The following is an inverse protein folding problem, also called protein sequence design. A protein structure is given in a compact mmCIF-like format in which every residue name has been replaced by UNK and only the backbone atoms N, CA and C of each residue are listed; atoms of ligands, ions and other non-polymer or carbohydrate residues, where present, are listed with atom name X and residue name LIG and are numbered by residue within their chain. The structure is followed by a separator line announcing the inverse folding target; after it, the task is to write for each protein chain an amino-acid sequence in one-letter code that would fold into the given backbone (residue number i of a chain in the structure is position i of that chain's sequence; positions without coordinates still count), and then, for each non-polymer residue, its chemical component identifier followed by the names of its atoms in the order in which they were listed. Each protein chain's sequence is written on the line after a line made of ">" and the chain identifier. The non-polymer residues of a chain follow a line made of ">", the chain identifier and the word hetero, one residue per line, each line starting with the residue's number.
data_IF_999714661929
#
_entry.id   IF_999714661929
#
_cell.length_a   1.000
_cell.length_b   1.000
_cell.length_c   1.000
_cell.angle_alpha   90.00
_cell.angle_beta   90.00
_cell.angle_gamma   90.00
#
_symmetry.space_group_name_H-M   'P 1'
#
loop_
_entity.id
_entity.type
_entity.pdbx_description
1 polymer ?
#
# COMPACT_ATOMS: atom_id res chain seq x y z
N UNK A 1 -18.25 11.95 32.45
CA UNK A 1 -16.92 12.71 31.44
C UNK A 1 -16.61 11.33 31.22
N UNK A 2 -16.72 10.25 30.54
CA UNK A 2 -16.21 9.42 29.94
C UNK A 2 -14.83 10.15 28.71
N UNK A 3 -13.95 10.05 29.57
CA UNK A 3 -12.72 10.14 28.78
C UNK A 3 -12.49 9.38 27.02
N UNK A 4 -12.64 10.31 26.20
CA UNK A 4 -12.51 9.37 24.76
C UNK A 4 -11.41 8.66 24.42
N UNK A 5 -11.50 7.80 24.65
CA UNK A 5 -10.24 6.85 24.38
C UNK A 5 -9.73 6.91 23.42
N UNK A 6 -8.10 6.75 22.85
CA UNK A 6 -8.12 6.65 21.71
C UNK A 6 -8.28 5.59 21.00
N UNK A 7 -8.30 5.76 19.36
CA UNK A 7 -8.40 4.28 19.09
C UNK A 7 -7.06 3.19 19.35
N UNK A 8 -6.32 3.71 19.12
CA UNK A 8 -5.33 2.72 19.77
C UNK A 8 -5.80 2.16 21.34
N UNK A 9 -5.64 2.98 22.21
CA UNK A 9 -6.48 2.77 23.67
C UNK A 9 -7.86 1.75 23.66
N UNK A 10 -8.25 2.01 22.80
CA UNK A 10 -9.83 1.61 22.48
C UNK A 10 -9.77 -0.88 22.05
N UNK A 11 -8.34 -0.48 20.72
CA UNK A 11 -8.09 -1.81 20.29
C UNK A 11 -7.03 -2.43 21.09
N UNK A 12 -5.85 -2.05 22.20
CA UNK A 12 -5.30 -2.55 22.83
C UNK A 12 -5.05 -2.37 24.31
N UNK A 13 -6.18 -1.69 24.66
CA UNK A 13 -6.51 -1.41 26.59
C UNK A 13 -4.72 -0.65 26.94
N UNK A 14 -3.83 -0.10 26.06
CA UNK A 14 -3.03 0.58 26.56
C UNK A 14 -2.90 1.84 25.85
N UNK A 15 -2.09 3.10 26.46
CA UNK A 15 -2.16 3.93 25.97
C UNK A 15 -0.89 4.27 25.24
N UNK A 16 -1.01 4.73 23.71
CA UNK A 16 0.73 4.60 23.14
C UNK A 16 1.53 6.26 23.42
N UNK A 17 2.64 5.21 23.98
CA UNK A 17 3.26 6.04 24.30
C UNK A 17 4.74 6.13 23.55
N UNK A 18 5.49 5.61 23.81
CA UNK A 18 7.21 5.16 23.13
C UNK A 18 6.79 3.96 22.73
N UNK A 19 7.55 3.56 21.66
CA UNK A 19 7.95 2.48 21.22
C UNK A 19 8.34 1.12 21.76
N UNK A 20 9.20 1.11 22.74
CA UNK A 20 9.42 0.97 23.78
C UNK A 20 8.45 0.20 25.18
N UNK A 21 7.44 1.12 25.54
CA UNK A 21 6.50 0.76 25.96
C UNK A 21 5.27 -0.19 25.60
N UNK A 22 4.90 0.62 23.69
CA UNK A 22 4.47 -0.62 23.09
C UNK A 22 4.60 -2.02 23.09
N UNK A 23 6.04 -2.25 22.80
CA UNK A 23 6.77 -3.31 22.43
C UNK A 23 7.05 -4.23 24.02
N UNK A 24 6.82 -3.44 25.43
CA UNK A 24 6.78 -4.33 26.49
C UNK A 24 5.43 -4.62 26.58
N UNK A 25 4.18 -3.63 26.66
CA UNK A 25 2.93 -3.97 27.22
C UNK A 25 2.20 -4.95 25.72
N UNK A 26 2.31 -4.85 24.69
CA UNK A 26 2.07 -5.75 23.82
C UNK A 26 3.04 -7.10 23.54
N UNK A 27 2.50 -8.43 23.06
CA UNK A 27 3.85 -8.88 22.54
C UNK A 27 3.00 -10.00 21.56
N UNK A 28 4.04 -10.16 20.29
CA UNK A 28 3.47 -11.28 19.31
C UNK A 28 3.58 -12.56 19.55
N UNK A 29 2.42 -13.03 19.54
CA UNK A 29 2.30 -14.77 19.49
C UNK A 29 1.61 -15.37 17.80
N UNK A 30 2.57 -15.73 17.36
CA UNK A 30 1.79 -16.11 15.77
C UNK A 30 1.43 -15.08 14.81
N UNK A 31 0.70 -14.89 14.46
CA UNK A 31 0.15 -14.08 13.34
C UNK A 31 -0.87 -13.17 14.37
N UNK A 32 -0.54 -13.10 15.73
CA UNK A 32 -1.73 -12.04 16.95
C UNK A 32 -1.12 -11.09 17.35
N UNK A 33 -1.06 -10.05 17.95
CA UNK A 33 -0.80 -9.46 18.86
C UNK A 33 -1.70 -9.87 19.98
N UNK A 34 -1.16 -9.86 21.47
CA UNK A 34 -1.17 -10.31 22.62
C UNK A 34 -1.81 -8.63 23.48
N UNK A 35 -2.82 -8.40 23.99
CA UNK A 35 -2.94 -7.35 24.79
C UNK A 35 -2.58 -7.60 26.40
N UNK A 36 -2.52 -6.74 27.14
CA UNK A 36 -2.47 -7.06 28.75
C UNK A 36 -3.53 -8.03 28.64
N UNK A 37 -4.73 -7.39 28.49
CA UNK A 37 -6.29 -8.31 29.17
C UNK A 37 -6.19 -9.81 28.34
N UNK A 38 -5.50 -10.48 28.03
CA UNK A 38 -5.41 -11.20 26.87
C UNK A 38 -5.86 -11.38 25.57
N UNK A 39 -6.50 -10.60 25.22
CA UNK A 39 -7.27 -10.56 23.92
C UNK A 39 -6.18 -10.39 22.62
N UNK A 40 -6.64 -11.47 21.79
CA UNK A 40 -6.19 -11.38 20.69
C UNK A 40 -6.44 -10.72 19.34
N UNK A 41 -5.67 -10.26 18.77
CA UNK A 41 -5.72 -9.64 17.47
C UNK A 41 -5.06 -10.12 16.43
N UNK A 42 -5.83 -10.51 15.20
CA UNK A 42 -4.70 -10.99 13.70
C UNK A 42 -4.00 -9.70 13.00
N UNK A 43 -2.68 -9.53 13.19
CA UNK A 43 -2.12 -8.69 12.52
C UNK A 43 -2.13 -9.56 10.89
N UNK A 44 -1.93 -10.76 11.03
CA UNK A 44 -1.91 -11.72 10.37
C UNK A 44 0.21 -12.30 10.01
N UNK A 45 -0.15 -11.46 7.98
CA UNK A 45 1.45 -11.93 7.99
C UNK A 45 1.76 -10.64 7.06
N UNK A 46 2.72 -9.74 7.27
CA UNK A 46 3.83 -9.18 6.11
C UNK A 46 4.57 -9.75 5.37
N UNK A 47 4.99 -9.49 4.38
CA UNK A 47 5.41 -9.76 3.34
C UNK A 47 5.79 -8.27 2.90
N UNK A 48 7.00 -8.12 1.99
CA UNK A 48 7.63 -7.27 1.05
C UNK A 48 7.96 -7.39 -0.11
N UNK A 49 7.47 -8.12 -1.06
CA UNK A 49 7.58 -8.66 -2.25
C UNK A 49 8.17 -7.95 -3.28
N UNK A 50 9.11 -8.36 -4.04
CA UNK A 50 9.29 -7.56 -5.23
C UNK A 50 7.74 -7.88 -6.37
N UNK A 51 7.97 -6.30 -7.58
CA UNK A 51 6.58 -7.25 -8.33
C UNK A 51 7.53 -8.49 -9.41
N UNK A 52 8.72 -8.77 -9.43
CA UNK A 52 9.10 -10.04 -9.90
C UNK A 52 8.61 -11.10 -9.06
N UNK A 53 8.85 -11.13 -8.20
CA UNK A 53 8.71 -12.28 -7.30
C UNK A 53 7.43 -12.80 -7.17
N UNK A 54 6.09 -11.61 -7.36
CA UNK A 54 4.50 -11.69 -7.04
C UNK A 54 4.06 -12.14 -8.68
N UNK A 55 4.99 -11.77 -9.94
CA UNK A 55 4.53 -12.41 -11.14
C UNK A 55 4.38 -14.04 -11.24
N UNK A 56 5.70 -14.20 -10.66
CA UNK A 56 5.97 -16.01 -10.51
C UNK A 56 5.08 -16.51 -9.69
N UNK A 57 4.89 -16.01 -8.85
CA UNK A 57 4.17 -16.47 -7.22
C UNK A 57 2.71 -16.50 -8.08
N UNK A 58 2.28 -15.41 -9.07
CA UNK A 58 0.61 -15.53 -9.46
C UNK A 58 0.69 -16.14 -10.75
N UNK A 59 1.19 -16.56 -11.58
CA UNK A 59 1.62 -17.71 -12.22
C UNK A 59 1.46 -18.77 -12.01
N UNK A 60 2.33 -19.20 -10.62
CA UNK A 60 1.83 -20.64 -10.75
C UNK A 60 0.85 -21.26 -9.69
N UNK A 61 0.05 -19.85 -9.64
CA UNK A 61 -1.26 -20.57 -8.99
C UNK A 61 -2.20 -21.11 -10.39
N UNK A 62 -1.94 -20.45 -11.37
CA UNK A 62 -2.78 -21.16 -12.73
C UNK A 62 -4.17 -21.06 -12.25
N UNK A 63 -4.21 -19.86 -12.45
CA UNK A 63 -6.06 -19.14 -12.44
C UNK A 63 -6.43 -19.98 -12.95
N UNK A 64 -8.06 -20.25 -12.61
CA UNK A 64 -8.72 -20.85 -13.27
C UNK A 64 -9.07 -19.40 -14.20
N UNK A 65 -9.78 -20.02 -15.83
CA UNK A 65 -9.69 -19.13 -16.65
C UNK A 65 -10.98 -18.24 -16.07
N UNK A 66 -11.15 -16.55 -16.33
CA UNK A 66 -12.14 -16.39 -16.03
C UNK A 66 -11.85 -14.83 -16.97
N UNK A 67 -12.40 -13.94 -16.48
CA UNK A 67 -12.55 -12.53 -17.08
C UNK A 67 -12.50 -11.14 -15.89
N UNK A 68 -11.76 -10.68 -15.82
CA UNK A 68 -11.29 -9.59 -14.91
C UNK A 68 -12.47 -8.07 -15.45
N UNK A 69 -13.22 -8.02 -14.18
CA UNK A 69 -14.06 -6.79 -14.49
C UNK A 69 -13.85 -5.80 -13.54
N UNK A 70 -14.06 -4.33 -14.14
CA UNK A 70 -13.77 -3.28 -13.17
C UNK A 70 -15.05 -2.16 -13.40
N UNK A 71 -15.26 -1.97 -11.87
CA UNK A 71 -16.24 -1.04 -11.76
C UNK A 71 -15.74 -0.16 -10.68
N UNK A 72 -16.57 1.30 -11.04
CA UNK A 72 -16.17 2.39 -10.05
C UNK A 72 -17.45 1.74 -8.71
N UNK A 73 -17.01 2.18 -7.87
CA UNK A 73 -17.58 2.04 -6.10
C UNK A 73 -17.47 3.17 -5.50
N UNK A 74 -17.96 4.13 -5.32
CA UNK A 74 -18.54 5.56 -4.31
C UNK A 74 -18.94 4.75 -2.84
N UNK A 75 -18.02 5.18 -2.68
CA UNK A 75 -18.03 4.29 -0.75
C UNK A 75 -16.88 5.34 0.36
N UNK A 76 -17.40 4.77 1.59
CA UNK A 76 -16.17 4.66 2.88
C UNK A 76 -15.54 3.51 2.51
N UNK A 77 -13.97 3.87 2.69
CA UNK A 77 -13.19 2.33 2.53
C UNK A 77 -13.67 1.37 3.85
N UNK A 78 -13.80 2.36 4.75
CA UNK A 78 -14.10 1.66 6.20
C UNK A 78 -15.60 0.79 6.47
N UNK A 79 -16.64 1.10 5.68
CA UNK A 79 -17.81 0.53 5.62
C UNK A 79 -17.67 -1.03 4.26
N UNK A 80 -16.58 -0.45 3.59
CA UNK A 80 -16.12 -1.67 2.22
C UNK A 80 -15.03 -2.40 3.43
N UNK A 81 -14.05 -2.28 4.40
CA UNK A 81 -13.44 -3.14 5.37
C UNK A 81 -14.56 -4.06 6.13
N UNK A 82 -15.77 -3.24 6.45
CA UNK A 82 -16.36 -3.68 7.71
C UNK A 82 -17.54 -4.70 7.55
N UNK A 83 -17.46 -4.36 5.68
CA UNK A 83 -18.54 -5.50 5.20
C UNK A 83 -18.12 -6.94 4.96
N UNK A 84 -18.90 -7.93 5.63
CA UNK A 84 -18.58 -9.27 5.83
C UNK A 84 -18.64 -10.21 4.24
N UNK A 85 -19.18 -9.48 3.37
CA UNK A 85 -19.04 -10.18 2.33
C UNK A 85 -17.56 -9.58 1.85
N UNK A 86 -16.69 -8.73 1.94
CA UNK A 86 -15.80 -8.76 1.82
C UNK A 86 -14.46 -9.74 2.49
N UNK A 87 -15.56 -10.85 3.25
CA UNK A 87 -14.06 -11.68 3.50
C UNK A 87 -13.18 -11.97 2.65
N UNK A 88 -11.94 -12.35 3.29
CA UNK A 88 -10.33 -12.50 2.54
C UNK A 88 -10.53 -11.38 0.98
N UNK A 89 -11.49 -10.75 0.72
CA UNK A 89 -10.92 -9.50 -0.09
C UNK A 89 -9.42 -8.71 0.19
N UNK A 90 -8.81 -8.23 -0.96
CA UNK A 90 -7.60 -7.01 -1.15
C UNK A 90 -7.83 -6.26 -0.98
N UNK A 91 -7.31 -4.76 -0.48
CA UNK A 91 -7.43 -3.94 -0.30
C UNK A 91 -6.15 -3.31 -0.52
N UNK A 92 -5.83 -2.40 -1.82
CA UNK A 92 -4.92 -1.73 -1.74
C UNK A 92 -4.95 -0.73 -1.07
N UNK A 93 -3.87 0.06 -0.28
CA UNK A 93 -3.73 1.31 0.32
C UNK A 93 -2.41 1.68 -0.12
N UNK A 94 -2.89 3.20 -0.11
CA UNK A 94 -2.11 4.34 -0.26
C UNK A 94 -0.63 4.46 0.76
N UNK A 95 -0.05 4.59 0.81
CA UNK A 95 0.93 3.93 2.03
C UNK A 95 1.97 4.90 1.39
N UNK A 96 3.26 5.06 2.08
CA UNK A 96 4.54 5.56 1.78
C UNK A 96 5.70 4.18 1.64
N UNK A 97 6.81 4.23 1.40
CA UNK A 97 8.12 3.24 1.12
C UNK A 97 8.52 2.52 2.20
N UNK A 98 8.12 3.09 3.32
CA UNK A 98 8.28 2.81 4.63
C UNK A 98 6.50 1.80 5.00
N UNK A 99 5.55 1.68 4.51
CA UNK A 99 4.27 1.00 5.02
C UNK A 99 4.15 1.73 6.47
N UNK A 100 4.34 2.88 5.95
CA UNK A 100 3.34 3.69 7.35
C UNK A 100 2.83 4.71 6.13
N UNK A 101 1.40 5.47 7.09
CA UNK A 101 0.67 6.80 6.34
C UNK A 101 0.92 7.94 7.41
N UNK A 102 2.20 8.13 7.44
CA UNK A 102 2.71 9.48 8.46
C UNK A 102 2.15 11.10 7.62
N UNK A 103 1.55 11.42 8.57
CA UNK A 103 0.42 12.45 7.55
C UNK A 103 1.82 13.56 6.80
N UNK A 104 3.14 13.54 7.35
CA UNK A 104 4.23 14.18 6.97
C UNK A 104 5.60 13.75 6.86
N UNK A 105 6.07 14.17 6.01
CA UNK A 105 7.87 13.74 6.08
C UNK A 105 8.50 14.36 7.13
N UNK A 106 8.17 14.94 7.68
CA UNK A 106 8.80 15.46 9.12
C UNK A 106 8.50 14.30 10.23
N UNK A 107 7.20 13.66 10.59
CA UNK A 107 6.63 12.60 11.33
C UNK A 107 7.46 11.76 11.08
N UNK A 108 7.92 11.33 12.13
CA UNK A 108 8.72 9.94 12.82
C UNK A 108 7.62 8.93 12.85
N UNK A 109 8.74 7.24 12.82
CA UNK A 109 8.02 6.06 13.38
C UNK A 109 7.19 6.23 14.65
N UNK A 110 8.56 6.81 15.90
CA UNK A 110 8.40 6.91 16.95
C UNK A 110 7.03 8.21 16.96
N UNK A 111 6.52 9.01 16.70
CA UNK A 111 5.36 9.43 16.88
C UNK A 111 4.10 8.63 16.80
N UNK A 112 4.19 7.39 16.97
CA UNK A 112 2.77 6.49 16.48
C UNK A 112 1.75 6.49 15.56
N UNK A 113 1.39 5.41 15.58
CA UNK A 113 -0.07 5.22 14.42
C UNK A 113 -0.84 5.32 15.07
N UNK A 114 -1.32 5.77 16.43
CA UNK A 114 -2.48 6.54 17.11
C UNK A 114 -2.57 7.43 16.45
N UNK A 115 -2.29 8.57 15.75
CA UNK A 115 -2.23 9.48 15.20
C UNK A 115 -2.86 9.38 13.97
N UNK A 116 -3.48 8.22 13.84
CA UNK A 116 -3.88 8.14 12.14
C UNK A 116 -5.81 8.16 12.58
N UNK A 117 -5.80 8.12 13.53
CA UNK A 117 -7.65 8.55 13.95
C UNK A 117 -7.64 9.72 13.60
N UNK A 118 -6.83 11.03 13.60
CA UNK A 118 -7.15 12.05 12.78
C UNK A 118 -7.27 12.31 11.55
N UNK A 119 -6.35 11.38 10.78
CA UNK A 119 -6.36 11.65 9.04
C UNK A 119 -6.95 11.09 8.66
N UNK A 120 -7.69 11.50 7.69
CA UNK A 120 -9.05 11.19 7.10
C UNK A 120 -9.06 10.62 5.62
N UNK A 121 -7.66 10.75 5.10
CA UNK A 121 -7.60 10.42 3.90
C UNK A 121 -7.64 8.93 3.87
N UNK A 122 -7.37 8.13 2.63
CA UNK A 122 -7.91 6.48 2.28
C UNK A 122 -6.80 5.82 3.35
N UNK A 123 -5.18 6.45 3.24
CA UNK A 123 -4.37 5.63 3.57
C UNK A 123 -4.23 5.18 5.12
N UNK A 124 -4.66 6.05 5.65
CA UNK A 124 -4.81 6.16 7.80
C UNK A 124 -5.88 5.29 7.59
N UNK A 125 -7.64 5.61 6.75
CA UNK A 125 -8.62 4.69 6.78
C UNK A 125 -8.52 3.52 6.70
N UNK A 126 -7.86 3.17 5.83
CA UNK A 126 -7.79 1.55 5.89
C UNK A 126 -6.54 1.30 7.05
N UNK A 127 -5.37 1.73 7.17
CA UNK A 127 -4.51 1.33 8.60
C UNK A 127 -5.15 1.15 9.49
N UNK A 128 -5.96 2.27 9.88
CA UNK A 128 -7.18 2.23 11.29
C UNK A 128 -8.22 1.12 10.95
N UNK A 129 -8.69 0.64 9.85
CA UNK A 129 -9.61 -0.54 9.41
C UNK A 129 -8.94 -2.07 10.14
N UNK A 130 -8.04 -2.24 9.97
CA UNK A 130 -6.49 -3.23 10.13
C UNK A 130 -6.03 -3.11 11.42
N UNK A 131 -5.98 -2.36 12.55
CA UNK A 131 -4.93 -1.55 13.16
C UNK A 131 -3.92 -2.69 13.85
N UNK A 132 -4.36 -4.19 13.81
CA UNK A 132 -3.17 -4.82 14.24
C UNK A 132 -2.08 -5.15 13.29
N UNK A 133 -2.49 -4.71 12.30
CA UNK A 133 -1.70 -4.99 10.98
C UNK A 133 -0.09 -3.43 11.22
N UNK A 134 -1.38 -2.65 11.38
CA UNK A 134 -0.73 -1.34 11.29
C UNK A 134 0.03 -1.33 12.64
N UNK A 135 -0.19 -1.63 13.45
CA UNK A 135 0.53 -1.66 14.79
C UNK A 135 2.00 -2.12 14.89
N UNK A 136 1.39 -3.92 14.26
CA UNK A 136 2.59 -4.37 13.81
C UNK A 136 3.65 -3.62 12.79
N UNK A 137 3.27 -3.04 11.91
CA UNK A 137 4.17 -2.74 10.77
C UNK A 137 5.09 -1.83 11.66
N UNK A 138 4.52 -0.91 12.11
CA UNK A 138 5.41 0.51 13.19
C UNK A 138 6.41 -0.24 14.27
N UNK A 139 5.90 -1.17 14.98
CA UNK A 139 6.29 -1.46 16.19
C UNK A 139 7.24 -2.92 16.34
N UNK A 140 7.03 -4.11 15.62
CA UNK A 140 7.18 -5.19 15.66
C UNK A 140 7.39 -5.87 14.24
N UNK A 141 7.07 -5.41 13.43
CA UNK A 141 8.42 -5.83 11.90
C UNK A 141 9.83 -5.90 11.83
N UNK A 142 9.72 -6.47 11.38
CA UNK A 142 11.74 -6.98 10.84
C UNK A 142 12.36 -5.76 10.15
N UNK A 143 13.36 -5.26 10.69
CA UNK A 143 14.10 -4.35 9.98
C UNK A 143 15.53 -4.46 9.74
N UNK A 144 15.64 -5.14 9.04
CA UNK A 144 17.28 -5.80 9.13
C UNK A 144 17.21 -6.49 10.68
N UNK A 145 18.17 -6.15 11.28
CA UNK A 145 18.50 -7.29 12.62
C UNK A 145 17.63 -6.25 13.92
N UNK A 146 16.76 -5.37 13.56
CA UNK A 146 16.02 -4.82 14.35
C UNK A 146 14.52 -4.71 14.16
N UNK A 147 13.66 -4.82 15.45
CA UNK A 147 12.50 -4.83 15.78
C UNK A 147 11.62 -3.56 16.16
N UNK A 148 10.96 -3.60 14.99
CA UNK A 148 10.02 -2.27 14.85
C UNK A 148 11.04 -0.91 13.62
N UNK A 149 10.32 -0.09 13.43
CA UNK A 149 10.53 1.09 12.48
C UNK A 149 10.68 1.96 13.49
N UNK A 150 11.89 3.15 13.04
CA UNK A 150 12.62 4.35 13.99
C UNK A 150 12.63 4.98 12.67
N UNK A 151 13.82 6.52 12.71
CA UNK A 151 13.60 7.60 12.20
C UNK A 151 15.01 6.72 11.46
N UNK A 152 15.83 5.91 12.35
CA UNK A 152 17.09 5.46 11.89
C UNK A 152 17.10 4.17 10.93
N UNK A 153 16.20 3.61 11.05
CA UNK A 153 15.68 2.17 11.29
C UNK A 153 14.27 1.76 10.17
N UNK A 154 14.22 1.99 8.69
CA UNK A 154 12.75 1.63 8.19
C UNK A 154 12.78 0.84 6.66
N UNK A 155 11.73 0.27 6.93
CA UNK A 155 11.36 -0.37 5.75
C UNK A 155 11.57 0.94 4.48
N UNK A 156 12.18 -0.02 3.26
CA UNK A 156 12.47 0.57 2.05
C UNK A 156 11.71 -0.40 0.62
N UNK A 157 10.85 -0.19 0.53
CA UNK A 157 10.03 -0.65 -0.98
C UNK A 157 10.84 0.01 -2.01
N UNK A 158 11.44 1.17 -1.84
CA UNK A 158 12.11 1.29 -3.26
C UNK A 158 13.87 1.03 -3.12
N UNK A 159 14.12 -0.01 -2.16
CA UNK A 159 15.97 -0.11 -2.09
C UNK A 159 16.49 -0.68 -3.43
N UNK A 160 15.52 -1.63 -4.07
CA UNK A 160 15.70 -3.01 -4.66
C UNK A 160 15.99 -1.94 -6.60
N UNK A 161 14.97 -1.11 -6.66
CA UNK A 161 14.46 -0.13 -7.98
C UNK A 161 15.92 1.21 -7.50
N UNK A 162 16.21 1.43 -6.58
CA UNK A 162 17.45 2.32 -6.11
C UNK A 162 17.79 1.74 -7.03
N UNK A 163 18.78 0.08 -6.44
CA UNK A 163 20.35 -0.57 -6.82
C UNK A 163 20.26 -0.14 -8.32
N UNK A 164 18.81 -0.81 -9.17
CA UNK A 164 18.91 -0.81 -10.45
C UNK A 164 18.60 0.40 -11.42
N UNK A 165 18.13 1.51 -10.62
CA UNK A 165 18.69 2.61 -11.14
C UNK A 165 20.22 3.35 -10.94
N UNK A 166 20.63 3.19 -9.94
CA UNK A 166 22.11 3.48 -9.42
C UNK A 166 22.02 4.37 -8.44
N UNK A 167 21.20 4.22 -7.46
CA UNK A 167 20.98 5.24 -6.65
C UNK A 167 21.60 5.17 -4.86
N UNK A 168 22.87 4.76 -5.67
CA UNK A 168 24.07 4.67 -4.75
C UNK A 168 24.20 5.77 -3.69
N UNK A 169 24.24 5.71 -2.24
CA UNK A 169 24.29 6.65 -1.28
C UNK A 169 23.51 7.45 -1.38
N UNK A 170 22.65 7.42 -1.75
CA UNK A 170 20.96 8.49 -2.39
C UNK A 170 21.59 9.21 -3.59
N UNK A 171 22.59 9.26 -4.05
CA UNK A 171 22.89 10.00 -5.16
C UNK A 171 21.91 10.47 -6.07
N UNK A 172 20.74 9.94 -6.09
CA UNK A 172 19.59 10.13 -7.11
C UNK A 172 18.53 10.55 -6.16
N UNK A 173 18.15 10.05 -5.28
CA UNK A 173 17.01 10.46 -4.56
C UNK A 173 17.51 10.06 -2.75
N UNK A 174 16.75 10.46 -2.05
CA UNK A 174 16.86 10.40 -0.52
C UNK A 174 15.38 9.95 -0.13
N UNK A 175 15.34 8.87 0.89
CA UNK A 175 14.18 9.15 1.53
C UNK A 175 14.29 9.93 2.85
N UNK A 176 12.97 9.85 3.34
CA UNK A 176 12.55 10.78 4.73
C UNK A 176 11.61 10.23 5.12
N UNK A 177 11.54 9.32 5.90
CA UNK A 177 10.47 8.91 6.82
C UNK A 177 9.63 8.21 5.64
N UNK A 178 9.94 7.26 4.87
CA UNK A 178 9.19 6.68 3.44
C UNK A 178 8.61 7.62 2.69
N UNK A 179 8.99 8.49 2.51
CA UNK A 179 8.77 9.58 1.45
C UNK A 179 9.90 9.85 0.83
N UNK A 180 10.33 9.47 -0.30
CA UNK A 180 10.89 9.83 -1.79
C UNK A 180 11.04 10.47 -2.31
N UNK A 181 12.29 11.95 -2.17
CA UNK A 181 13.19 12.74 -2.53
C UNK A 181 14.00 12.90 -3.68
N UNK A 182 14.09 12.75 -4.78
CA UNK A 182 14.88 13.15 -5.36
C UNK A 182 15.69 14.49 -6.08
N UNK A 183 16.85 14.33 -6.24
CA UNK A 183 17.31 15.67 -6.66
C UNK A 183 17.19 16.18 -7.89
N UNK A 184 17.28 17.32 -8.05
CA UNK A 184 17.42 17.83 -9.55
C UNK A 184 18.01 17.26 -10.54
N UNK A 185 19.47 17.04 -10.31
CA UNK A 185 20.13 15.87 -11.01
C UNK A 185 19.71 14.54 -11.19
N UNK A 186 19.04 14.15 -10.14
CA UNK A 186 18.64 12.70 -10.01
C UNK A 186 17.39 12.33 -10.29
N UNK A 187 16.35 13.47 -10.49
CA UNK A 187 15.39 13.33 -11.03
C UNK A 187 15.53 13.44 -12.89
N UNK A 188 16.14 14.08 -13.16
CA UNK A 188 16.83 14.29 -14.87
C UNK A 188 17.68 12.64 -14.97
N UNK A 189 17.96 12.64 -14.43
CA UNK A 189 19.02 11.54 -14.53
C UNK A 189 18.33 10.52 -14.91
N UNK A 190 17.39 10.39 -13.90
CA UNK A 190 16.36 9.01 -13.76
C UNK A 190 15.44 8.64 -15.15
N UNK A 191 14.84 10.24 -15.53
CA UNK A 191 14.40 10.30 -16.50
C UNK A 191 14.91 10.31 -17.92
N UNK A 192 16.09 10.59 -17.75
CA UNK A 192 17.18 10.13 -19.35
C UNK A 192 17.38 8.84 -19.52
N UNK A 193 17.50 7.77 -18.09
CA UNK A 193 17.87 6.17 -18.19
C UNK A 193 16.17 5.75 -18.73
N UNK A 194 15.10 6.08 -17.98
CA UNK A 194 13.72 6.17 -18.39
C UNK A 194 13.60 5.91 -20.18
N UNK A 195 13.66 7.14 -20.95
CA UNK A 195 13.81 6.89 -22.21
C UNK A 195 14.61 6.80 -22.92
N UNK A 196 15.66 6.35 -22.47
CA UNK A 196 16.79 5.79 -23.20
C UNK A 196 16.50 4.22 -23.51
N UNK A 197 15.98 3.48 -21.94
CA UNK A 197 15.96 2.36 -21.98
C UNK A 197 14.66 1.47 -23.25
N UNK A 198 15.43 0.01 -23.62
CA UNK A 198 14.16 -0.58 -24.29
C UNK A 198 12.99 -0.99 -23.17
N UNK A 199 12.05 -1.73 -23.67
CA UNK A 199 10.79 -1.78 -23.15
C UNK A 199 11.20 -3.29 -21.72
N UNK A 200 12.37 -3.84 -22.51
CA UNK A 200 13.08 -5.26 -21.45
C UNK A 200 13.49 -4.21 -20.20
N UNK A 201 14.47 -3.41 -20.43
CA UNK A 201 15.06 -3.02 -19.08
C UNK A 201 14.14 -2.24 -18.24
N UNK A 202 13.05 -1.05 -18.76
CA UNK A 202 12.08 -0.25 -18.09
C UNK A 202 10.82 -1.86 -17.38
N UNK A 203 11.22 -2.54 -17.86
CA UNK A 203 9.99 -3.82 -17.19
C UNK A 203 11.03 -4.79 -16.11
N UNK A 204 12.48 -4.78 -16.24
CA UNK A 204 12.99 -4.88 -15.20
C UNK A 204 13.15 -3.87 -14.10
N UNK A 205 13.01 -2.61 -14.51
CA UNK A 205 12.94 -1.55 -13.35
C UNK A 205 11.29 -1.83 -12.48
N UNK A 206 10.49 -1.83 -13.00
CA UNK A 206 9.31 -1.99 -12.58
C UNK A 206 9.68 -3.10 -11.93
N UNK A 207 9.66 -4.49 -12.19
CA UNK A 207 10.25 -5.72 -11.85
C UNK A 207 10.65 -5.80 -10.11
N UNK A 208 11.52 -4.72 -9.86
CA UNK A 208 12.08 -4.69 -9.18
C UNK A 208 11.72 -3.89 -7.71
N UNK A 209 10.50 -2.74 -8.35
CA UNK A 209 9.83 -2.42 -7.13
C UNK A 209 9.46 -3.15 -6.20
N UNK A 210 9.24 -3.06 -4.61
CA UNK A 210 9.01 -4.16 -3.66
C UNK A 210 7.14 -3.39 -3.65
N UNK A 211 6.09 -3.94 -2.75
CA UNK A 211 5.29 -3.25 -1.98
C UNK A 211 5.44 -4.10 -0.77
N UNK A 212 4.48 -3.22 0.62
CA UNK A 212 3.96 -4.39 1.23
C UNK A 212 2.57 -4.71 1.07
N UNK A 213 2.74 -6.40 2.03
CA UNK A 213 1.78 -7.26 1.83
C UNK A 213 1.17 -7.55 3.30
N UNK A 214 0.07 -7.11 4.21
CA UNK A 214 -0.54 -7.58 5.07
C UNK A 214 -1.44 -9.21 4.39
N UNK A 215 -1.09 -10.02 5.01
CA UNK A 215 -2.08 -10.93 4.36
C UNK A 215 -2.87 -11.64 5.64
N UNK A 216 -3.78 -11.55 5.53
CA UNK A 216 -5.15 -12.20 6.63
C UNK A 216 -5.31 -11.22 7.93
N UNK A 217 -5.32 -10.06 7.80
CA UNK A 217 -5.42 -9.19 8.83
C UNK A 217 -6.67 -8.65 9.64
N UNK A 218 -6.71 -8.90 10.93
CA UNK A 218 -8.12 -8.17 11.52
C UNK A 218 -8.92 -7.51 11.13
N UNK A 219 -10.03 -7.23 10.75
CA UNK A 219 -10.68 -5.75 10.30
C UNK A 219 -11.15 -5.46 11.76
N UNK A 220 -10.67 -4.35 12.59
CA UNK A 220 -10.75 -4.07 13.63
C UNK A 220 -11.79 -2.78 13.91
N UNK A 221 -12.52 -2.70 13.20
CA UNK A 221 -13.78 -1.48 12.94
C UNK A 221 -14.49 -2.71 14.25
N UNK A 222 -15.71 -2.22 14.75
CA UNK A 222 -16.67 -2.23 15.52
C UNK A 222 -17.68 -3.12 14.79
N UNK A 223 -17.91 -4.71 14.96
CA UNK A 223 -19.20 -5.73 14.31
C UNK A 223 -18.14 -5.90 13.25
N UNK A 224 -17.00 -5.90 13.25
CA UNK A 224 -16.54 -6.78 11.87
C UNK A 224 -15.91 -8.50 12.78
N UNK A 225 -15.92 -9.11 12.15
CA UNK A 225 -15.15 -10.43 12.53
C UNK A 225 -14.85 -11.43 11.92
N UNK A 226 -14.40 -10.61 10.53
CA UNK A 226 -13.56 -11.47 9.31
C UNK A 226 -12.39 -10.89 9.13
N UNK A 227 -11.19 -11.51 8.22
CA UNK A 227 -10.11 -11.12 8.05
C UNK A 227 -9.95 -10.43 6.53
N UNK A 228 -9.36 -9.47 5.94
CA UNK A 228 -8.80 -9.12 4.67
C UNK A 228 -6.92 -8.84 4.40
N UNK A 229 -6.92 -9.03 3.06
CA UNK A 229 -5.15 -8.35 2.94
C UNK A 229 -5.60 -7.02 2.49
N UNK A 230 -4.37 -6.72 2.79
CA UNK A 230 -4.27 -5.12 2.23
C UNK A 230 -2.71 -5.13 1.48
N UNK A 231 -2.62 -4.06 0.34
CA UNK A 231 -1.63 -4.39 -0.33
C UNK A 231 -1.30 -2.34 -0.60
N UNK A 232 0.03 -2.66 0.86
CA UNK A 232 0.48 -0.94 0.93
C UNK A 232 1.20 -0.81 -0.31
N UNK A 233 1.21 0.06 -1.00
CA UNK A 233 1.54 0.61 -2.12
C UNK A 233 2.12 2.22 -2.02
N UNK A 234 3.02 2.14 -2.32
CA UNK A 234 3.69 3.82 -2.93
C UNK A 234 3.43 4.57 -4.08
N UNK A 235 3.28 5.93 -3.98
CA UNK A 235 3.58 7.05 -5.22
C UNK A 235 4.33 7.93 -5.15
N UNK A 236 5.01 8.49 -6.05
CA UNK A 236 5.74 9.32 -5.99
C UNK A 236 5.35 11.12 -4.97
N UNK A 237 5.94 11.45 -4.47
CA UNK A 237 5.23 12.59 -3.02
C UNK A 237 5.52 13.78 -3.98
N UNK A 238 4.95 14.23 -5.24
CA UNK A 238 5.15 14.93 -6.01
C UNK A 238 4.87 15.97 -5.77
N UNK A 239 3.61 16.65 -5.56
CA UNK A 239 3.21 17.79 -4.54
C UNK A 239 4.36 18.00 -3.17
N UNK A 240 4.86 17.47 -2.73
CA UNK A 240 6.14 17.72 -1.45
C UNK A 240 7.38 17.62 -2.52
N UNK A 241 7.70 17.66 -3.28
CA UNK A 241 8.50 17.95 -4.32
C UNK A 241 8.62 19.52 -4.46
N UNK A 242 10.01 19.72 -4.83
CA UNK A 242 9.94 21.42 -5.25
C UNK A 242 10.28 21.39 -6.90
N UNK A 243 10.36 20.92 -7.55
CA UNK A 243 10.86 20.15 -9.10
C UNK A 243 9.41 20.45 -9.40
N UNK A 244 8.86 21.08 -11.25
CA UNK A 244 7.76 20.94 -11.69
C UNK A 244 7.41 19.21 -11.73
N UNK A 245 5.64 19.36 -11.52
CA UNK A 245 5.37 18.33 -11.99
C UNK A 245 5.47 17.32 -13.33
N UNK A 246 5.82 17.96 -14.50
CA UNK A 246 6.41 17.20 -15.59
C UNK A 246 7.58 16.75 -15.29
N UNK A 247 8.51 17.14 -15.11
CA UNK A 247 9.79 16.00 -14.68
C UNK A 247 9.56 15.20 -13.66
N UNK A 248 8.17 14.62 -13.03
CA UNK A 248 8.10 13.43 -12.22
C UNK A 248 7.71 12.25 -13.40
N UNK A 249 7.45 13.04 -14.23
CA UNK A 249 6.26 11.89 -15.39
C UNK A 249 6.77 10.53 -15.44
N UNK A 250 7.85 10.37 -15.95
CA UNK A 250 8.58 9.28 -16.00
C UNK A 250 9.08 8.24 -15.23
N UNK A 251 9.11 8.98 -13.84
CA UNK A 251 9.68 8.25 -12.83
C UNK A 251 8.18 7.99 -12.00
N UNK A 252 7.28 8.80 -12.08
CA UNK A 252 6.18 8.38 -11.41
C UNK A 252 5.23 7.39 -12.19
N UNK A 253 4.93 7.07 -13.61
CA UNK A 253 4.76 6.09 -14.35
C UNK A 253 5.35 5.23 -13.69
N UNK A 254 6.30 5.05 -13.37
CA UNK A 254 7.49 3.79 -13.43
C UNK A 254 6.99 3.00 -11.69
N UNK A 255 6.88 4.04 -11.35
CA UNK A 255 6.47 3.21 -10.09
C UNK A 255 4.92 3.04 -9.86
N UNK A 256 3.91 3.61 -10.45
CA UNK A 256 2.63 3.24 -10.53
C UNK A 256 1.94 2.19 -11.28
N UNK A 257 2.92 1.94 -12.19
CA UNK A 257 2.82 0.62 -13.17
C UNK A 257 3.49 -0.52 -12.19
N UNK A 258 4.17 -0.40 -11.57
CA UNK A 258 4.87 -1.19 -11.03
C UNK A 258 4.38 -1.59 -9.35
N UNK A 259 3.70 -0.73 -8.86
CA UNK A 259 2.79 -0.56 -7.59
C UNK A 259 1.29 -1.22 -7.69
N UNK A 260 0.18 -0.85 -9.27
CA UNK A 260 -0.60 -2.12 -9.93
C UNK A 260 -0.31 -3.04 -10.25
N UNK A 261 0.70 -3.41 -11.04
CA UNK A 261 0.46 -4.72 -11.45
C UNK A 261 0.97 -5.61 -10.69
N UNK A 262 1.69 -5.17 -9.33
CA UNK A 262 1.67 -5.74 -8.19
C UNK A 262 0.71 -6.11 -7.39
N UNK A 263 -0.04 -5.43 -7.01
CA UNK A 263 -1.15 -5.34 -6.45
C UNK A 263 -2.24 -6.42 -7.45
N UNK A 264 -2.67 -5.93 -8.52
CA UNK A 264 -3.13 -7.24 -9.03
C UNK A 264 -2.59 -8.73 -9.12
N UNK A 265 -1.41 -8.87 -9.51
CA UNK A 265 -0.81 -10.22 -8.99
C UNK A 265 -0.79 -10.36 -7.56
N UNK A 266 -1.11 -9.75 -6.37
CA UNK A 266 -1.06 -10.05 -4.94
C UNK A 266 -3.14 -10.55 -4.87
N UNK A 267 -3.43 -9.95 -5.37
CA UNK A 267 -5.23 -10.35 -5.85
C UNK A 267 -5.55 -11.83 -6.31
N UNK A 268 -4.66 -11.97 -7.49
CA UNK A 268 -4.33 -13.76 -7.84
C UNK A 268 -4.07 -14.64 -7.36
N UNK A 269 -2.82 -14.21 -6.14
CA UNK A 269 -2.40 -15.29 -4.99
C UNK A 269 -3.74 -15.19 -3.86
N UNK A 270 -3.95 -13.88 -3.72
CA UNK A 270 -4.99 -13.85 -2.39
C UNK A 270 -6.15 -14.22 -2.87
N UNK A 271 -7.14 -14.54 -4.05
CA UNK A 271 -7.99 -15.36 -4.73
C UNK A 271 -7.70 -17.00 -4.13
N UNK A 272 -6.65 -17.44 -5.22
CA UNK A 272 -5.92 -18.86 -4.93
C UNK A 272 -6.19 -19.49 -3.49
N UNK A 273 -5.65 -18.52 -2.75
CA UNK A 273 -5.68 -18.69 -1.12
C UNK A 273 -7.18 -18.99 -0.24
N UNK A 274 -8.21 -18.25 -0.46
CA UNK A 274 -9.06 -17.41 0.38
C UNK A 274 -10.09 -17.67 -0.74
N UNK A 275 -10.61 -18.00 -1.92
CA UNK A 275 -11.75 -17.46 -2.52
C UNK A 275 -12.25 -16.28 -3.03
N UNK A 276 -11.61 -15.35 -2.28
CA UNK A 276 -12.16 -14.27 -2.46
C UNK A 276 -11.63 -13.31 -4.01
N UNK A 277 -12.38 -13.20 -4.78
CA UNK A 277 -11.46 -12.86 -6.23
C UNK A 277 -11.66 -10.58 -6.15
N UNK A 278 -12.56 -10.20 -5.38
CA UNK A 278 -12.33 -9.00 -4.77
C UNK A 278 -11.02 -8.07 -4.78
N UNK A 279 -10.91 -7.32 -5.59
CA UNK A 279 -9.70 -6.37 -5.68
C UNK A 279 -10.55 -4.50 -5.35
N UNK A 280 -10.14 -4.19 -4.37
CA UNK A 280 -10.41 -2.76 -3.97
C UNK A 280 -9.12 -1.84 -4.46
N UNK A 281 -8.98 -0.70 -5.27
CA UNK A 281 -8.33 -0.02 -5.52
C UNK A 281 -8.87 1.22 -5.17
N UNK A 282 -7.30 1.95 -5.09
CA UNK A 282 -7.29 3.43 -4.92
C UNK A 282 -6.97 4.34 -5.95
N UNK A 283 -6.95 5.64 -5.84
CA UNK A 283 -6.18 6.27 -6.90
C UNK A 283 -4.64 6.80 -5.96
N UNK A 284 -4.04 5.71 -6.20
CA UNK A 284 -2.50 5.84 -5.59
C UNK A 284 -1.70 7.35 -5.89
N UNK A 285 -1.89 8.03 -4.76
CA UNK A 285 -1.01 8.85 -5.13
C UNK A 285 -1.88 10.52 -5.85
N UNK A 286 -3.08 10.18 -6.20
CA UNK A 286 -3.74 10.84 -6.65
C UNK A 286 -4.52 12.12 -5.69
N UNK A 287 -4.35 12.21 -4.37
CA UNK A 287 -4.38 12.87 -3.26
C UNK A 287 -3.27 13.79 -2.98
N UNK A 288 -3.27 13.67 -1.89
CA UNK A 288 -2.16 14.72 -1.29
C UNK A 288 -0.73 14.36 -1.68
N UNK A 289 -0.52 13.27 -2.53
CA UNK A 289 0.73 13.27 -3.28
C UNK A 289 0.67 14.09 -4.60
N UNK A 290 -0.04 14.23 -4.63
CA UNK A 290 -0.43 15.29 -6.02
C UNK A 290 0.41 14.60 -7.65
N UNK A 291 0.11 13.04 -7.86
CA UNK A 291 0.08 12.47 -9.07
C UNK A 291 -1.12 12.92 -9.93
N UNK A 292 -0.72 12.90 -10.75
CA UNK A 292 -1.83 13.06 -12.24
C UNK A 292 -2.74 11.67 -12.63
N UNK A 293 -4.09 12.06 -12.47
CA UNK A 293 -4.96 10.99 -12.55
C UNK A 293 -4.62 10.24 -13.72
N UNK A 294 -4.61 11.27 -14.82
CA UNK A 294 -3.65 10.22 -16.02
C UNK A 294 -2.99 9.35 -15.88
N UNK A 295 -1.84 9.44 -15.35
CA UNK A 295 -0.97 8.72 -14.89
C UNK A 295 -0.92 7.44 -14.37
N UNK A 296 -2.27 7.73 -13.02
CA UNK A 296 -3.04 6.82 -12.50
C UNK A 296 -4.02 5.73 -12.79
N UNK A 297 -4.69 6.33 -13.89
CA UNK A 297 -5.78 5.32 -14.49
C UNK A 297 -4.88 4.43 -16.02
N UNK A 298 -3.67 4.80 -16.62
CA UNK A 298 -2.88 4.66 -17.45
C UNK A 298 -2.29 3.40 -16.62
N UNK A 299 -1.87 3.46 -15.46
CA UNK A 299 -1.11 1.96 -14.98
C UNK A 299 -1.95 1.01 -14.22
N UNK A 300 -3.52 1.79 -13.54
CA UNK A 300 -4.35 0.47 -13.56
C UNK A 300 -5.01 0.05 -14.80
N UNK A 301 -5.42 0.49 -15.74
CA UNK A 301 -5.50 -0.45 -16.98
C UNK A 301 -4.60 -0.95 -17.77
N UNK A 302 -3.16 -0.50 -17.97
CA UNK A 302 -2.09 -1.36 -18.29
C UNK A 302 -1.96 -2.65 -17.48
N UNK A 303 -2.41 -2.41 -15.90
CA UNK A 303 -2.11 -3.87 -14.94
C UNK A 303 -3.49 -4.68 -15.04
N UNK A 304 -4.62 -4.42 -15.53
CA UNK A 304 -6.08 -4.52 -15.54
C UNK A 304 -5.87 -6.06 -16.67
N UNK A 305 -4.98 -4.75 -17.92
CA UNK A 305 -5.02 -6.18 -18.94
C UNK A 305 -3.87 -6.98 -18.49
N UNK A 306 -3.10 -6.63 -18.53
CA UNK A 306 -1.91 -8.13 -17.85
C UNK A 306 -2.41 -9.14 -17.29
N UNK A 307 -3.59 -8.70 -16.13
CA UNK A 307 -4.37 -9.85 -15.14
C UNK A 307 -5.51 -10.08 -16.07
N UNK A 308 -6.12 -9.41 -17.32
CA UNK A 308 -7.60 -9.97 -17.82
C UNK A 308 -7.89 -10.94 -17.85
N UNK A 309 -7.43 -12.27 -17.96
CA UNK A 309 -7.95 -13.46 -18.16
C UNK A 309 -8.28 -13.96 -16.93
N UNK A 310 -7.80 -13.37 -15.63
CA UNK A 310 -8.36 -13.51 -14.07
C UNK A 310 -10.00 -13.13 -13.44
N UNK A 311 -10.30 -14.08 -13.11
CA UNK A 311 -12.05 -13.83 -12.34
C UNK A 311 -11.78 -12.52 -11.40
N UNK A 312 -10.81 -11.60 -11.40
CA UNK A 312 -10.87 -10.65 -10.49
C UNK A 312 -12.01 -9.79 -10.26
N UNK A 313 -13.20 -9.30 -9.38
CA UNK A 313 -13.54 -8.03 -9.38
C UNK A 313 -13.04 -6.78 -8.99
N UNK A 314 -12.33 -5.84 -10.08
CA UNK A 314 -12.14 -5.16 -9.41
C UNK A 314 -13.02 -3.69 -9.20
N UNK A 315 -12.80 -3.19 -8.16
CA UNK A 315 -13.52 -1.83 -7.59
C UNK A 315 -12.62 -0.54 -7.63
N UNK A 316 -12.83 0.36 -8.24
CA UNK A 316 -11.82 1.53 -8.16
C UNK A 316 -12.87 2.30 -7.13
N UNK A 317 -12.35 2.47 -6.11
CA UNK A 317 -12.77 3.37 -4.94
C UNK A 317 -12.94 4.84 -4.86
N UNK A 318 -14.01 5.36 -5.07
CA UNK A 318 -14.32 6.82 -5.33
C UNK A 318 -14.53 7.70 -4.18
N UNK A 319 -14.17 8.32 -3.03
CA UNK A 319 -14.67 8.59 -2.07
C UNK A 319 -15.81 9.98 -2.20
N UNK A 320 -17.03 9.69 -1.37
CA UNK A 320 -18.04 10.91 -2.04
C UNK A 320 -18.79 11.01 -2.97
N UNK A 321 -18.12 11.22 -3.99
CA UNK A 321 -18.60 11.22 -5.31
C UNK A 321 -18.02 10.29 -7.04
N UNK A 322 -18.58 10.11 -7.66
CA UNK A 322 -18.10 9.62 -8.79
C UNK A 322 -17.22 10.28 -9.73
N UNK A 323 -16.02 9.88 -10.00
CA UNK A 323 -15.10 10.32 -11.00
C UNK A 323 -15.34 10.45 -12.39
N UNK A 324 -15.08 11.61 -13.34
CA UNK A 324 -15.42 11.28 -14.67
C UNK A 324 -14.69 10.30 -15.31
N UNK A 325 -13.23 10.21 -15.23
CA UNK A 325 -12.33 9.87 -15.82
C UNK A 325 -12.22 7.99 -14.94
N UNK A 326 -12.62 7.78 -13.92
CA UNK A 326 -12.88 6.43 -13.46
C UNK A 326 -13.83 6.17 -14.67
N UNK A 327 -15.11 6.62 -14.18
CA UNK A 327 -16.39 6.27 -15.33
C UNK A 327 -15.76 5.88 -16.50
N UNK A 328 -14.98 6.73 -17.32
CA UNK A 328 -14.57 6.91 -18.71
C UNK A 328 -13.75 5.15 -18.52
N UNK A 329 -12.79 5.05 -17.43
CA UNK A 329 -12.17 4.09 -18.03
C UNK A 329 -12.90 2.49 -17.48
N UNK A 330 -13.91 2.18 -16.44
CA UNK A 330 -14.72 1.33 -16.39
C UNK A 330 -15.65 1.32 -17.42
N UNK A 331 -15.94 1.93 -18.54
CA UNK A 331 -16.65 1.77 -19.91
C UNK A 331 -15.51 1.63 -20.66
N UNK A 332 -14.86 1.93 -21.33
CA UNK A 332 -13.45 1.65 -22.12
C UNK A 332 -12.82 -0.22 -21.80
N UNK A 333 -12.41 -0.06 -20.43
CA UNK A 333 -12.51 -1.20 -20.10
C UNK A 333 -13.19 -3.02 -20.40
N UNK A 334 -14.40 -2.56 -19.99
CA UNK A 334 -15.58 -3.97 -20.09
C UNK A 334 -16.02 -4.36 -21.32
N UNK A 335 -15.98 -3.00 -22.23
CA UNK A 335 -16.44 -2.83 -24.10
C UNK A 335 -15.18 -3.85 -24.37
N UNK A 336 -13.96 -3.71 -24.28
CA UNK A 336 -13.02 -4.91 -24.88
C UNK A 336 -13.16 -5.60 -24.08
#
# INVERSE_FOLDING_TARGET
>A
MTEDMSWFQQLTGIEESTPDQVRTELSVDGDCLVCPDARRIAFGRLETPTLAELRSKAEATKPSSGRLTICERVADVRQLHADPRNAGALFQVASQFNLLEMASPSVTPERGVGIYEHDHTQGPACAVACGAGTIYRNYFASVGDRIGQSHDHQIDCSADLGTQLGNVEGRLWKLQNGYLFPSDSGLKTIGQKLRAADPETVDRYRASLRIGLQWDTAVTLAGAEHRVSQAYCSALPVAYGRQPAAEWTDFAKLVLDAAYEATLAAATINWAKTGSNKLYLTLLGGGVFGNRNAWILDAIQRAALLYRESPLEVAIVSYGTSKPEVARLVRQFNET
#
